data_IF_624869770635
#
_entry.id   IF_624869770635
#
_cell.length_a   1.000
_cell.length_b   1.000
_cell.length_c   1.000
_cell.angle_alpha   90.00
_cell.angle_beta   90.00
_cell.angle_gamma   90.00
#
_symmetry.space_group_name_H-M   'P 1'
#
loop_
_entity.id
_entity.type
_entity.pdbx_description
1 polymer ?
#
# COMPACT_ATOMS: atom_id res chain seq x y z
N UNK A 1 25.70 38.37 -60.42
CA UNK A 1 26.87 37.69 -58.67
C UNK A 1 25.31 37.42 -58.22
N UNK A 2 25.31 36.60 -57.37
CA UNK A 2 23.98 36.24 -56.90
C UNK A 2 24.14 35.27 -56.23
N UNK A 3 23.78 36.12 -54.79
CA UNK A 3 24.06 35.61 -53.82
C UNK A 3 22.92 34.32 -53.25
N UNK A 4 23.80 33.26 -52.74
CA UNK A 4 22.35 32.27 -52.27
C UNK A 4 22.41 32.34 -50.95
N UNK A 5 21.48 32.58 -50.50
CA UNK A 5 21.54 32.63 -49.13
C UNK A 5 21.07 31.26 -48.63
N UNK A 6 21.84 30.77 -47.54
CA UNK A 6 21.46 29.15 -46.89
C UNK A 6 20.35 30.04 -45.98
N UNK A 7 19.04 29.45 -45.74
CA UNK A 7 18.20 29.17 -44.55
C UNK A 7 18.47 28.33 -43.34
N UNK A 8 18.58 28.30 -42.75
CA UNK A 8 19.49 27.26 -41.37
C UNK A 8 17.84 26.89 -41.02
N UNK A 9 17.55 25.43 -41.26
CA UNK A 9 16.50 25.09 -40.34
C UNK A 9 16.79 24.86 -38.96
N UNK A 10 16.21 25.56 -37.64
CA UNK A 10 16.76 25.44 -36.37
C UNK A 10 15.42 24.49 -35.90
N UNK A 11 16.01 23.25 -35.84
CA UNK A 11 15.61 21.95 -35.13
C UNK A 11 14.97 22.47 -33.87
N UNK A 12 14.20 22.49 -33.25
CA UNK A 12 13.74 22.65 -32.00
C UNK A 12 13.25 21.34 -31.05
N UNK A 13 14.75 20.79 -30.67
CA UNK A 13 14.32 19.32 -29.80
C UNK A 13 13.83 19.56 -28.58
N UNK A 14 12.29 19.69 -28.27
CA UNK A 14 11.34 19.70 -27.35
C UNK A 14 11.73 18.52 -26.77
N UNK A 15 12.51 18.46 -25.68
CA UNK A 15 12.72 17.92 -24.25
C UNK A 15 11.67 17.48 -23.23
N UNK A 16 10.66 16.39 -23.87
CA UNK A 16 9.85 16.53 -23.20
C UNK A 16 10.36 15.15 -22.03
N UNK A 17 10.25 16.23 -20.76
CA UNK A 17 10.09 15.79 -19.64
C UNK A 17 8.58 14.76 -18.94
N UNK A 18 9.05 13.21 -18.93
CA UNK A 18 8.24 12.31 -18.52
C UNK A 18 8.02 12.85 -17.16
N UNK A 19 7.03 13.28 -17.22
CA UNK A 19 6.18 13.70 -15.51
C UNK A 19 6.72 12.01 -15.24
N UNK A 20 7.22 11.73 -14.18
CA UNK A 20 7.53 10.64 -13.30
C UNK A 20 6.11 10.64 -11.90
N UNK A 21 5.35 9.75 -12.48
CA UNK A 21 3.97 9.20 -12.05
C UNK A 21 4.52 9.25 -10.79
N UNK A 22 3.45 9.58 -9.50
CA UNK A 22 3.67 9.82 -8.25
C UNK A 22 2.97 8.89 -7.46
N UNK A 23 3.08 7.88 -6.44
CA UNK A 23 2.68 7.16 -5.50
C UNK A 23 2.32 7.81 -4.98
N UNK A 24 0.61 7.37 -4.79
CA UNK A 24 -0.37 7.56 -3.72
C UNK A 24 -1.30 7.30 -3.39
N UNK A 25 -2.00 7.10 -2.23
CA UNK A 25 -3.48 6.91 -1.68
C UNK A 25 -4.29 7.69 -1.38
N UNK A 26 -5.57 7.58 -0.81
CA UNK A 26 -6.62 7.99 0.13
C UNK A 26 -6.57 7.41 1.20
N UNK A 27 -7.23 7.78 2.25
CA UNK A 27 -7.53 7.09 3.46
C UNK A 27 -8.02 7.77 4.45
N UNK A 28 -9.77 7.16 4.71
CA UNK A 28 -10.13 8.40 5.32
C UNK A 28 -11.09 6.81 6.48
N UNK A 29 -11.27 7.22 7.55
CA UNK A 29 -11.58 6.22 8.91
C UNK A 29 -12.74 7.54 9.64
N UNK A 30 -14.22 7.21 9.45
CA UNK A 30 -14.86 8.05 9.78
C UNK A 30 -16.07 7.70 10.06
N UNK A 31 -16.80 7.72 11.46
CA UNK A 31 -17.56 7.50 12.93
C UNK A 31 -17.04 6.26 12.66
N UNK A 32 -17.82 5.01 13.55
CA UNK A 32 -17.70 4.18 14.27
C UNK A 32 -17.28 2.90 13.17
N UNK A 33 -16.02 2.06 13.97
CA UNK A 33 -15.48 0.96 12.94
C UNK A 33 -16.37 -0.60 12.88
N UNK A 34 -17.02 -0.72 14.00
CA UNK A 34 -17.86 -1.73 13.90
C UNK A 34 -19.01 -1.68 12.77
N UNK A 35 -19.38 -0.31 12.56
CA UNK A 35 -20.82 -0.32 11.75
C UNK A 35 -20.39 0.23 10.56
N UNK A 36 -19.53 0.87 10.08
CA UNK A 36 -19.05 1.93 8.96
C UNK A 36 -17.68 0.97 8.19
N UNK A 37 -17.71 0.18 7.08
CA UNK A 37 -16.70 0.00 6.44
C UNK A 37 -15.29 1.35 6.16
N UNK A 38 -14.29 0.38 6.01
CA UNK A 38 -12.81 1.35 6.02
C UNK A 38 -13.07 1.14 4.27
N UNK A 39 -12.61 2.17 3.79
CA UNK A 39 -11.99 2.64 1.97
C UNK A 39 -10.72 3.52 2.08
N UNK A 40 -9.44 2.87 1.09
CA UNK A 40 -9.03 3.53 0.31
C UNK A 40 -8.97 3.55 -0.98
N UNK A 41 -8.74 4.47 -1.63
CA UNK A 41 -8.56 4.22 -2.89
C UNK A 41 -6.76 4.59 -3.68
N UNK A 42 -6.31 3.87 -4.44
CA UNK A 42 -4.71 4.72 -4.87
C UNK A 42 -5.15 5.60 -5.67
N UNK A 43 -4.66 6.62 -5.74
CA UNK A 43 -4.84 8.52 -6.07
C UNK A 43 -3.68 8.19 -6.77
N UNK A 44 -2.55 7.39 -7.27
CA UNK A 44 -1.30 7.42 -7.83
C UNK A 44 -2.07 8.08 -9.51
N UNK A 45 -0.95 9.02 -9.76
CA UNK A 45 -1.13 9.47 -10.85
C UNK A 45 -0.84 9.12 -12.69
N UNK A 46 -0.47 7.91 -12.33
CA UNK A 46 -0.19 6.90 -13.37
C UNK A 46 0.14 5.96 -13.71
N UNK A 47 0.03 4.66 -13.30
CA UNK A 47 0.15 3.37 -13.95
C UNK A 47 0.95 2.35 -12.73
N UNK A 48 1.22 3.31 -11.38
CA UNK A 48 1.16 2.59 -10.26
C UNK A 48 0.14 1.87 -9.56
N UNK A 49 0.38 0.25 -9.69
CA UNK A 49 -0.40 -0.33 -9.17
C UNK A 49 -0.07 -0.69 -7.38
N UNK A 50 -1.17 -0.53 -6.51
CA UNK A 50 -1.00 -0.13 -4.98
C UNK A 50 -0.66 -1.94 -5.12
N UNK A 51 0.37 -2.82 -4.64
CA UNK A 51 0.59 -3.90 -4.48
C UNK A 51 1.00 -4.56 -2.68
N UNK A 52 0.81 -3.53 -1.70
CA UNK A 52 0.30 -3.63 -0.53
C UNK A 52 0.31 -2.66 0.44
N UNK A 53 -0.76 -2.81 1.50
CA UNK A 53 -1.37 -1.66 2.16
C UNK A 53 -1.07 -2.45 3.45
N UNK A 54 -0.56 -1.48 4.46
CA UNK A 54 -0.27 -1.88 5.90
C UNK A 54 -0.92 -0.82 6.52
N UNK A 55 -1.21 -1.17 8.16
CA UNK A 55 -1.61 -0.78 9.03
C UNK A 55 -0.90 -0.84 10.52
N UNK A 56 -0.61 0.05 11.33
CA UNK A 56 -0.27 -0.33 12.78
C UNK A 56 -1.04 0.43 13.70
N UNK A 57 -1.46 -0.05 14.11
CA UNK A 57 -3.01 0.18 15.46
C UNK A 57 -1.81 0.84 16.72
N UNK A 58 -0.31 0.08 16.86
CA UNK A 58 -0.02 -0.17 18.48
C UNK A 58 0.22 1.22 18.81
N UNK A 59 0.14 2.07 18.20
CA UNK A 59 0.37 3.74 18.83
C UNK A 59 -0.58 4.06 19.60
N UNK A 60 -2.10 3.37 19.51
CA UNK A 60 -3.30 4.19 19.36
C UNK A 60 -3.82 3.88 20.88
N UNK A 61 -3.58 2.27 21.44
CA UNK A 61 -4.36 1.60 22.44
C UNK A 61 -5.05 1.27 22.13
N UNK A 62 -5.57 0.91 20.69
CA UNK A 62 -6.61 -0.06 19.74
C UNK A 62 -6.25 -1.14 19.31
N UNK A 63 -7.03 -2.44 19.13
CA UNK A 63 -6.27 -3.31 18.25
C UNK A 63 -7.65 -3.82 17.61
N UNK A 64 -7.52 -4.85 16.15
CA UNK A 64 -8.60 -5.46 15.36
C UNK A 64 -9.56 -6.88 16.54
N UNK A 65 -10.84 -6.14 16.34
CA UNK A 65 -11.44 -7.21 17.26
C UNK A 65 -12.04 -8.00 15.72
N UNK A 66 -11.74 -9.27 15.55
CA UNK A 66 -12.40 -9.95 14.37
C UNK A 66 -13.46 -11.33 14.46
N UNK A 67 -13.02 -11.41 15.77
CA UNK A 67 -13.37 -12.71 16.34
C UNK A 67 -14.98 -12.37 17.54
N UNK A 68 -16.00 -12.45 17.70
CA UNK A 68 -17.24 -12.62 18.09
C UNK A 68 -16.74 -12.92 19.90
N UNK A 69 -17.29 -12.41 20.69
CA UNK A 69 -16.91 -13.35 22.32
C UNK A 69 -15.29 -12.82 22.42
N UNK A 70 -14.45 -12.94 21.32
CA UNK A 70 -12.92 -12.83 21.09
C UNK A 70 -12.28 -11.62 22.14
N UNK A 71 -10.84 -11.57 21.89
CA UNK A 71 -10.26 -10.63 22.32
C UNK A 71 -10.19 -9.34 21.66
N UNK A 72 -10.27 -7.95 21.43
CA UNK A 72 -9.67 -7.33 23.65
C UNK A 72 -10.74 -7.70 24.58
N UNK A 73 -12.30 -7.54 24.34
CA UNK A 73 -12.62 -7.49 25.48
C UNK A 73 -14.31 -8.27 25.26
N UNK A 74 -14.30 -9.58 24.79
CA UNK A 74 -15.73 -10.22 24.67
C UNK A 74 -17.01 -9.90 24.06
N UNK A 75 -16.44 -8.19 23.20
CA UNK A 75 -17.92 -7.87 22.68
C UNK A 75 -18.02 -8.84 21.23
N UNK A 76 -19.08 -8.21 20.77
CA UNK A 76 -19.25 -8.59 18.96
C UNK A 76 -17.64 -8.06 18.46
N UNK A 77 -17.31 -8.81 17.16
CA UNK A 77 -16.31 -8.29 16.58
C UNK A 77 -16.88 -8.76 14.73
N UNK A 78 -15.99 -7.80 13.72
CA UNK A 78 -16.86 -8.21 12.66
C UNK A 78 -15.29 -8.21 11.90
N UNK A 79 -15.54 -9.98 11.46
CA UNK A 79 -14.63 -10.41 10.72
C UNK A 79 -14.23 -9.78 9.61
N UNK A 80 -12.49 -9.44 9.26
CA UNK A 80 -12.11 -8.67 8.13
C UNK A 80 -13.19 -9.44 6.62
N UNK A 81 -13.52 -8.80 6.26
CA UNK A 81 -14.54 -8.89 4.72
C UNK A 81 -14.76 -8.29 3.99
N UNK A 82 -13.43 -8.39 2.43
CA UNK A 82 -13.69 -7.72 1.67
C UNK A 82 -15.64 -7.06 1.06
N UNK A 83 -16.16 -5.95 1.35
CA UNK A 83 -17.37 -5.49 0.74
C UNK A 83 -17.83 -4.56 -0.39
N UNK A 84 -16.41 -4.15 -1.35
CA UNK A 84 -16.60 -3.58 -1.68
C UNK A 84 -15.53 -2.83 -2.66
N UNK A 85 -16.21 -1.57 -3.13
CA UNK A 85 -15.24 -0.67 -4.02
C UNK A 85 -14.92 -0.88 -5.43
N UNK A 86 -13.96 -0.77 -6.02
CA UNK A 86 -14.37 -0.78 -7.89
C UNK A 86 -14.98 -1.96 -8.01
N UNK A 87 -14.03 -3.25 -7.49
CA UNK A 87 -14.79 -4.45 -7.52
C UNK A 87 -14.86 -4.93 -5.71
N UNK A 88 -15.59 -5.98 -5.61
CA UNK A 88 -15.34 -6.60 -4.20
C UNK A 88 -13.92 -7.09 -3.54
N UNK A 89 -13.00 -7.07 -4.44
CA UNK A 89 -11.79 -7.74 -3.97
C UNK A 89 -11.00 -6.89 -4.52
N UNK A 90 -11.17 -5.94 -5.57
CA UNK A 90 -10.00 -4.71 -6.05
C UNK A 90 -8.75 -5.77 -6.24
N UNK A 91 -8.51 -6.63 -6.40
CA UNK A 91 -7.36 -7.85 -6.57
C UNK A 91 -6.62 -7.87 -5.95
N UNK A 92 -7.63 -8.24 -4.41
CA UNK A 92 -6.85 -8.73 -3.54
C UNK A 92 -6.91 -10.04 -2.94
N UNK A 93 -5.25 -10.83 -2.87
CA UNK A 93 -4.68 -11.70 -2.92
C UNK A 93 -4.62 -12.30 -1.88
N UNK A 94 -4.56 -11.61 -0.46
CA UNK A 94 -3.93 -11.81 1.02
C UNK A 94 -4.76 -11.01 1.81
N UNK A 95 -4.29 -11.18 3.26
CA UNK A 95 -4.84 -10.48 4.00
C UNK A 95 -4.02 -11.33 5.40
N UNK A 96 -3.52 -10.53 5.99
CA UNK A 96 -3.29 -10.92 7.48
C UNK A 96 -3.93 -9.92 8.51
N UNK A 97 -5.03 -10.52 9.30
CA UNK A 97 -5.36 -9.89 10.63
C UNK A 97 -5.66 -10.63 11.61
N UNK A 98 -5.41 -9.93 12.95
CA UNK A 98 -5.85 -10.84 13.92
C UNK A 98 -6.01 -10.73 15.21
N UNK A 99 -7.10 -11.30 15.53
CA UNK A 99 -7.98 -11.33 16.70
C UNK A 99 -7.63 -10.77 17.82
N UNK A 100 -7.49 -9.62 18.26
CA UNK A 100 -6.82 -8.81 19.37
C UNK A 100 -4.82 -8.48 19.23
N UNK A 101 -4.66 -8.25 17.56
CA UNK A 101 -3.49 -8.17 16.96
C UNK A 101 -3.66 -6.26 16.32
N UNK A 102 -2.51 -5.59 16.58
CA UNK A 102 -2.39 -4.27 16.24
C UNK A 102 -2.07 -4.14 14.92
N UNK A 103 -1.82 -5.12 14.34
CA UNK A 103 -1.54 -4.85 12.87
C UNK A 103 -2.20 -5.66 11.39
N UNK A 104 -2.90 -5.11 10.15
CA UNK A 104 -3.56 -5.37 9.04
C UNK A 104 -2.71 -5.32 8.05
N UNK A 105 -2.46 -6.28 6.81
CA UNK A 105 -1.65 -6.38 6.08
C UNK A 105 -2.24 -7.08 4.84
N UNK A 106 -2.64 -6.12 3.73
CA UNK A 106 -3.13 -6.78 2.56
C UNK A 106 -2.12 -6.68 1.38
N UNK A 107 -2.55 -7.70 0.51
CA UNK A 107 -1.76 -7.71 -0.72
C UNK A 107 -2.89 -7.98 -2.02
N UNK A 108 -1.83 -7.13 -3.41
CA UNK A 108 -3.02 -7.00 -4.33
C UNK A 108 -1.97 -7.65 -5.25
N UNK A 109 -2.63 -7.98 -6.52
CA UNK A 109 -2.71 -7.86 -7.91
C UNK A 109 -3.04 -6.67 -9.19
N UNK A 110 -3.78 -6.42 -8.97
CA UNK A 110 -4.75 -5.49 -9.67
C UNK A 110 -5.84 -4.84 -8.94
N UNK A 111 -4.81 -3.58 -8.37
CA UNK A 111 -4.96 -2.03 -7.86
C UNK A 111 -4.40 -0.95 -8.17
N UNK A 112 -5.18 -0.98 -9.51
CA UNK A 112 -4.91 0.18 -10.62
C UNK A 112 -5.35 1.77 -9.88
N UNK A 113 -4.83 2.57 -10.61
CA UNK A 113 -4.81 4.17 -10.10
C UNK A 113 -6.24 4.07 -10.35
N UNK A 114 -7.09 5.11 -9.57
CA UNK A 114 -8.14 5.52 -9.40
C UNK A 114 -9.22 4.28 -8.88
N UNK A 115 -8.75 3.32 -8.38
CA UNK A 115 -9.61 1.92 -8.13
C UNK A 115 -9.68 2.81 -6.95
N UNK A 116 -10.88 1.72 -5.94
CA UNK A 116 -10.85 1.82 -4.71
C UNK A 116 -11.33 0.14 -4.09
N UNK A 117 -11.25 0.09 -2.69
CA UNK A 117 -11.36 -1.19 -2.08
C UNK A 117 -11.91 -1.02 -0.90
N UNK A 118 -12.83 -1.71 -0.41
CA UNK A 118 -13.89 -1.51 0.98
C UNK A 118 -13.74 -2.36 1.56
N UNK A 119 -13.66 -2.48 2.66
CA UNK A 119 -13.57 -3.80 3.47
C UNK A 119 -14.26 -3.74 5.15
N UNK A 120 -14.95 -3.93 5.71
CA UNK A 120 -15.43 -4.48 6.81
C UNK A 120 -14.12 -4.63 7.90
N UNK A 121 -14.48 -4.29 9.03
CA UNK A 121 -13.11 -5.07 10.05
C UNK A 121 -13.40 -4.11 11.29
N UNK A 122 -13.65 -4.97 12.35
CA UNK A 122 -13.92 -4.08 13.68
C UNK A 122 -12.99 -3.52 13.91
N UNK A 123 -12.40 -2.39 15.08
CA UNK A 123 -11.22 -2.07 15.90
C UNK A 123 -12.50 -1.76 17.22
N UNK A 124 -11.79 -2.49 18.47
CA UNK A 124 -12.02 -2.40 20.20
C UNK A 124 -10.51 -1.06 20.69
N UNK A 125 -11.16 -1.13 21.74
CA UNK A 125 -10.05 -0.27 22.67
C UNK A 125 -9.01 -1.75 23.00
N UNK A 126 -8.07 -1.81 23.63
CA UNK A 126 -7.60 -2.60 24.63
C UNK A 126 -8.04 -2.85 25.61
N UNK A 127 -8.18 -1.76 26.16
CA UNK A 127 -8.68 -1.41 27.56
C UNK A 127 -9.75 -0.05 27.52
N UNK A 128 -11.21 -0.53 27.45
CA UNK A 128 -11.97 0.58 27.26
C UNK A 128 -13.23 0.01 26.76
N UNK A 129 -14.15 1.67 26.06
CA UNK A 129 -15.28 0.55 25.36
C UNK A 129 -14.64 0.06 24.13
N UNK A 130 -16.05 -0.75 23.78
CA UNK A 130 -15.72 -2.11 22.69
C UNK A 130 -16.87 -1.42 21.47
N UNK A 131 -16.04 0.00 20.90
CA UNK A 131 -16.22 0.74 20.21
C UNK A 131 -15.23 1.96 19.74
N UNK A 132 -14.80 1.45 18.66
CA UNK A 132 -13.88 2.82 18.00
C UNK A 132 -14.12 3.45 17.10
N UNK A 133 -14.17 5.28 17.02
CA UNK A 133 -14.80 5.79 15.89
C UNK A 133 -13.44 6.49 15.45
N UNK A 134 -13.43 7.05 14.19
CA UNK A 134 -12.09 7.39 13.16
C UNK A 134 -11.48 8.16 14.13
N UNK A 135 -11.79 9.09 14.61
CA UNK A 135 -10.47 10.17 15.40
C UNK A 135 -9.80 9.35 16.58
N UNK A 136 -10.24 8.12 16.93
CA UNK A 136 -9.59 7.50 18.06
C UNK A 136 -8.41 6.89 17.25
N UNK A 137 -8.23 6.91 16.07
CA UNK A 137 -7.29 5.99 15.73
C UNK A 137 -6.25 6.88 14.80
N UNK A 138 -6.58 8.33 15.93
CA UNK A 138 -5.34 9.53 15.28
C UNK A 138 -3.84 9.14 16.24
N UNK A 139 -2.73 9.11 15.08
CA UNK A 139 -1.59 8.68 15.52
C UNK A 139 -1.52 7.02 15.18
N UNK A 140 -2.44 6.34 14.29
CA UNK A 140 -2.19 5.31 13.70
C UNK A 140 -0.93 5.55 13.01
N UNK A 141 -0.08 4.26 11.93
CA UNK A 141 0.17 4.52 11.07
C UNK A 141 0.37 3.33 10.07
N UNK A 142 0.36 3.89 8.71
CA UNK A 142 0.53 2.73 7.55
C UNK A 142 0.84 3.17 6.03
N UNK A 143 1.42 2.64 5.79
CA UNK A 143 2.02 2.62 4.71
C UNK A 143 0.67 1.71 3.21
N UNK A 144 1.87 2.08 2.01
CA UNK A 144 1.51 1.30 0.49
C UNK A 144 2.54 1.04 -0.37
N UNK A 145 3.29 -0.38 -0.87
CA UNK A 145 4.05 -0.45 -1.65
C UNK A 145 3.18 -0.89 -2.76
N UNK A 146 3.75 -0.17 -3.93
CA UNK A 146 3.58 0.57 -5.07
C UNK A 146 4.15 -0.53 -6.35
N UNK A 147 3.86 -0.79 -7.59
CA UNK A 147 4.69 -1.55 -8.05
C UNK A 147 5.85 -1.04 -8.95
N UNK A 148 5.94 0.20 -8.83
CA UNK A 148 7.11 1.11 -9.24
C UNK A 148 8.41 1.01 -7.87
N UNK A 149 8.18 0.16 -6.91
CA UNK A 149 9.40 -0.14 -5.84
C UNK A 149 8.80 0.74 -5.12
N UNK A 150 8.28 1.64 -5.16
CA UNK A 150 8.31 3.12 -4.03
C UNK A 150 6.73 2.08 -2.73
N UNK A 151 7.67 3.18 -1.72
CA UNK A 151 6.57 3.03 -0.82
C UNK A 151 6.13 4.40 -0.15
N UNK A 152 4.89 4.88 0.09
CA UNK A 152 4.14 5.55 0.59
C UNK A 152 3.96 5.63 2.16
N UNK A 153 4.81 6.28 2.73
CA UNK A 153 4.12 5.83 4.69
C UNK A 153 3.62 7.53 5.24
N UNK A 154 2.68 6.97 5.99
CA UNK A 154 1.99 8.19 6.63
C UNK A 154 1.16 8.00 8.29
N UNK A 155 0.90 8.50 8.31
CA UNK A 155 0.31 8.57 10.07
C UNK A 155 -1.21 9.21 9.66
N UNK A 156 -2.45 8.79 10.52
CA UNK A 156 -3.55 8.87 10.72
C UNK A 156 -3.68 10.64 11.62
N UNK A 157 -4.16 11.54 11.01
CA UNK A 157 -4.49 12.78 11.47
C UNK A 157 -5.76 12.90 11.97
N UNK A 158 -6.59 14.43 12.77
CA UNK A 158 -7.52 14.84 12.89
C UNK A 158 -7.91 15.47 11.46
N UNK A 159 -9.41 14.92 10.92
CA UNK A 159 -9.08 16.44 9.59
C UNK A 159 -10.26 17.14 10.32
N UNK A 160 -10.07 18.36 9.60
CA UNK A 160 -10.40 19.95 9.91
C UNK A 160 -12.38 19.88 9.09
N UNK A 161 -12.69 19.87 10.29
CA UNK A 161 -14.61 20.28 10.07
C UNK A 161 -15.15 18.94 10.52
N UNK A 162 -14.48 17.27 10.44
CA UNK A 162 -15.01 16.18 10.62
C UNK A 162 -14.63 16.00 12.00
N UNK A 163 -15.01 16.17 13.41
CA UNK A 163 -14.52 15.67 14.79
C UNK A 163 -14.67 14.01 15.22
N UNK A 164 -15.16 13.48 14.33
CA UNK A 164 -15.10 11.77 14.28
C UNK A 164 -14.83 11.10 13.68
N UNK A 165 -13.74 11.64 12.12
CA UNK A 165 -13.14 11.08 11.79
C UNK A 165 -11.31 11.19 12.20
N UNK A 166 -11.06 10.48 11.29
CA UNK A 166 -9.09 10.39 11.04
C UNK A 166 -8.61 10.13 8.97
N UNK A 167 -7.78 10.71 9.17
CA UNK A 167 -7.36 10.58 7.74
C UNK A 167 -5.80 10.21 7.44
N UNK A 168 -5.72 9.44 6.64
CA UNK A 168 -4.10 9.06 6.20
C UNK A 168 -3.13 10.60 5.57
N UNK A 169 -2.25 10.63 6.11
CA UNK A 169 -1.92 12.02 5.81
C UNK A 169 -0.12 11.73 5.54
N UNK A 170 0.15 11.40 4.04
CA UNK A 170 1.89 10.93 4.11
C UNK A 170 3.10 12.18 4.77
N UNK A 171 3.58 10.94 5.21
CA UNK A 171 4.83 11.89 5.48
C UNK A 171 6.27 11.45 4.90
N UNK A 172 6.35 10.65 4.23
CA UNK A 172 7.51 10.45 3.02
C UNK A 172 7.23 9.43 1.78
N UNK A 173 7.66 9.31 1.19
CA UNK A 173 8.17 8.22 -0.16
C UNK A 173 9.50 7.34 0.02
N UNK A 174 9.57 6.35 -0.29
CA UNK A 174 10.91 5.21 -0.08
C UNK A 174 11.17 4.88 -0.75
N UNK A 175 12.15 4.04 -1.58
CA UNK A 175 12.72 2.71 -2.25
C UNK A 175 12.42 1.83 -1.24
N UNK A 176 11.18 1.08 -1.99
CA UNK A 176 10.66 -0.72 -1.29
C UNK A 176 12.20 -1.39 -1.32
N UNK A 177 12.57 -2.09 -0.25
CA UNK A 177 14.16 -2.74 -0.53
C UNK A 177 13.13 -4.12 -1.16
N UNK A 178 14.59 -4.12 -2.72
CA UNK A 178 14.50 -5.16 -2.91
C UNK A 178 14.35 -6.31 -2.34
N UNK A 179 12.67 -7.04 -2.41
CA UNK A 179 12.65 -8.72 -1.47
C UNK A 179 13.91 -9.60 -1.84
N UNK A 180 15.14 -9.66 -1.20
CA UNK A 180 15.96 -10.80 -1.81
C UNK A 180 15.52 -11.78 -2.45
N UNK A 181 15.52 -11.47 -3.97
CA UNK A 181 15.25 -13.23 -4.23
C UNK A 181 16.35 -14.35 -3.96
N UNK A 182 15.63 -15.40 -3.13
CA UNK A 182 16.37 -16.15 -2.75
C UNK A 182 17.41 -16.60 -3.86
N UNK A 183 18.55 -16.63 -3.07
CA UNK A 183 19.51 -16.07 -4.49
C UNK A 183 19.45 -17.11 -5.99
N UNK A 184 19.31 -16.96 -6.66
CA UNK A 184 18.80 -17.99 -7.90
C UNK A 184 19.89 -19.05 -8.27
N UNK A 185 19.98 -20.20 -8.13
CA UNK A 185 20.73 -21.28 -8.83
C UNK A 185 21.12 -21.09 -9.52
N UNK A 186 21.20 -20.03 -10.18
CA UNK A 186 22.28 -20.07 -11.64
C UNK A 186 23.36 -19.34 -11.46
N UNK A 187 24.21 -19.48 -10.07
CA UNK A 187 25.52 -19.54 -9.63
C UNK A 187 25.94 -21.03 -9.52
N UNK A 188 24.95 -22.15 -9.28
CA UNK A 188 25.71 -23.43 -9.86
C UNK A 188 26.17 -24.26 -11.19
N UNK A 189 25.12 -22.96 -12.35
CA UNK A 189 25.28 -24.03 -13.71
C UNK A 189 26.83 -23.08 -14.40
N UNK A 190 27.78 -22.10 -13.73
CA UNK A 190 29.15 -21.70 -13.97
C UNK A 190 30.17 -22.69 -13.26
N UNK A 191 29.62 -22.91 -12.63
CA UNK A 191 31.21 -24.08 -12.00
C UNK A 191 31.12 -25.39 -12.59
N UNK A 192 30.08 -26.26 -13.27
CA UNK A 192 30.21 -27.36 -13.73
C UNK A 192 30.87 -27.30 -15.10
N UNK A 193 30.59 -26.06 -16.02
CA UNK A 193 31.18 -25.55 -16.88
C UNK A 193 32.93 -25.51 -17.35
N UNK A 194 33.70 -25.64 -16.24
CA UNK A 194 34.79 -25.11 -16.67
C UNK A 194 35.16 -26.37 -16.11
N UNK A 195 34.88 -27.41 -15.56
CA UNK A 195 35.63 -28.86 -15.58
C UNK A 195 35.33 -29.97 -16.39
N UNK A 196 34.65 -29.33 -17.28
CA UNK A 196 34.36 -29.91 -18.68
C UNK A 196 36.10 -29.64 -19.85
N UNK A 197 36.48 -28.72 -19.56
CA UNK A 197 37.17 -27.55 -20.56
C UNK A 197 38.77 -28.19 -20.73
N UNK A 198 39.18 -29.10 -19.48
CA UNK A 198 40.08 -29.42 -18.73
C UNK A 198 40.78 -30.87 -18.96
N UNK A 199 39.76 -31.76 -19.61
CA UNK A 199 40.06 -32.82 -20.04
C UNK A 199 40.28 -33.14 -21.38
N UNK A 200 41.01 -32.66 -21.96
CA UNK A 200 40.97 -32.71 -22.99
C UNK A 200 42.39 -31.72 -24.25
N UNK A 201 43.52 -32.55 -23.27
CA UNK A 201 45.36 -32.54 -24.04
C UNK A 201 46.13 -32.89 -23.06
N UNK A 202 46.42 -34.51 -23.26
CA UNK A 202 47.50 -34.59 -22.93
C UNK A 202 47.61 -35.91 -22.90
#
# INVERSE_FOLDING_TARGET
MLRKIAAAAVCCAVFGTTAQAVPSFSFIIDDDTFSNPFSFTNTSDSGENLIRFFIDLTGTGTVFDVVNGGVPNTSNGVPFTPSGGTDVTTGLTGNTVVDGGSTLDLTFNDFAPGESFVFDVDVDFTVGPATVIGNELIGATAFADFSDGQRVSGVFQAIRGNADASGFTATGITLTPPIPLPAPAFLLLGGLGLLAAARKRR
#
